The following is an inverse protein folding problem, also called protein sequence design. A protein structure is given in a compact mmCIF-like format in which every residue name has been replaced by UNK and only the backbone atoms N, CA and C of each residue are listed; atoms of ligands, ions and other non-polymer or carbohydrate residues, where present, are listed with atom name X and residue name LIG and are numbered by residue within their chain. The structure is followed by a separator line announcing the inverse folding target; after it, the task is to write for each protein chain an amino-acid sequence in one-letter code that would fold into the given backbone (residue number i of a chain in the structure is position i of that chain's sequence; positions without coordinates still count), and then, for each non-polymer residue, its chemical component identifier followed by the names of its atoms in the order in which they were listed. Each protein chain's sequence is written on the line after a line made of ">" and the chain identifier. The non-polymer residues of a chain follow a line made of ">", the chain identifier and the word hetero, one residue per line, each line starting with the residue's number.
data_IF_885331320370
#
_entry.id   IF_885331320370
#
_cell.length_a   1.000
_cell.length_b   1.000
_cell.length_c   1.000
_cell.angle_alpha   90.00
_cell.angle_beta   90.00
_cell.angle_gamma   90.00
#
_symmetry.space_group_name_H-M   'P 1'
#
loop_
_entity.id
_entity.type
_entity.pdbx_description
1 polymer ?
#
# COMPACT_ATOMS: atom_id res chain seq x y z
N UNK A 1 -11.12 0.04 -2.16
CA UNK A 1 -9.61 -0.58 -2.26
C UNK A 1 -9.74 -1.89 -2.81
N UNK A 2 -8.56 -2.01 -3.76
CA UNK A 2 -8.27 -2.79 -4.82
C UNK A 2 -7.70 -4.46 -4.39
N UNK A 3 -7.14 -4.18 -3.24
CA UNK A 3 -6.28 -5.57 -2.59
C UNK A 3 -5.89 -5.69 -1.13
N UNK A 4 -6.34 -6.69 -0.79
CA UNK A 4 -5.44 -6.40 1.09
C UNK A 4 -6.04 -5.82 2.36
N UNK A 5 -5.32 -5.91 3.14
CA UNK A 5 -5.75 -5.03 4.30
C UNK A 5 -4.96 -3.56 4.04
N UNK A 6 -5.46 -2.12 4.79
CA UNK A 6 -4.34 -1.16 5.14
C UNK A 6 -5.08 -0.62 6.74
N UNK A 7 -3.88 -0.07 7.21
CA UNK A 7 -3.88 0.41 8.39
C UNK A 7 -3.54 1.78 8.86
N UNK A 8 -3.92 2.26 9.38
CA UNK A 8 -3.58 3.74 9.87
C UNK A 8 -1.56 3.63 10.05
N UNK A 9 -0.82 4.53 10.17
CA UNK A 9 0.28 4.62 10.20
C UNK A 9 0.91 3.52 9.26
N UNK A 10 0.70 3.92 8.61
CA UNK A 10 1.81 3.08 6.88
C UNK A 10 2.12 4.35 6.09
N UNK A 11 3.34 4.11 5.55
CA UNK A 11 3.91 4.54 4.38
C UNK A 11 2.92 4.24 3.19
N UNK A 12 2.84 5.20 2.13
CA UNK A 12 2.04 4.93 0.87
C UNK A 12 3.21 5.32 -0.12
N UNK A 13 3.08 4.80 -1.42
CA UNK A 13 4.17 4.93 -2.68
C UNK A 13 2.83 4.97 -4.39
N UNK A 14 3.47 5.59 -5.04
CA UNK A 14 2.84 5.38 -6.40
C UNK A 14 3.13 3.80 -7.29
N UNK A 15 2.56 3.76 -7.84
CA UNK A 15 2.72 2.95 -9.40
C UNK A 15 4.35 3.12 -9.80
N UNK A 16 4.83 4.32 -9.72
CA UNK A 16 6.39 4.98 -10.07
C UNK A 16 7.40 4.67 -9.05
N UNK A 17 6.87 4.25 -8.17
CA UNK A 17 7.79 3.72 -6.43
C UNK A 17 8.25 4.86 -6.29
N UNK A 18 7.72 6.11 -6.00
CA UNK A 18 7.45 7.50 -5.50
C UNK A 18 6.86 7.11 -4.02
N UNK A 19 7.66 7.97 -3.24
CA UNK A 19 6.68 7.65 -2.00
C UNK A 19 5.75 9.02 -1.69
N UNK A 20 4.85 8.62 -1.07
CA UNK A 20 3.77 10.01 -1.26
C UNK A 20 3.58 10.33 0.14
N UNK A 21 3.35 9.33 1.16
CA UNK A 21 2.88 9.85 2.56
C UNK A 21 2.49 8.62 3.49
N UNK A 22 1.81 9.70 4.80
CA UNK A 22 1.76 8.40 5.57
C UNK A 22 0.43 8.34 5.76
N UNK A 23 -0.53 7.28 6.29
CA UNK A 23 -2.35 7.33 6.49
C UNK A 23 -1.84 7.55 7.72
N UNK A 24 -2.89 8.85 7.95
CA UNK A 24 -3.08 9.61 9.51
C UNK A 24 -4.46 8.89 10.03
N UNK A 25 -5.74 9.00 8.84
CA UNK A 25 -6.95 7.91 9.38
C UNK A 25 -7.34 7.23 8.24
N UNK A 26 -8.40 6.63 8.44
CA UNK A 26 -9.45 5.81 7.92
C UNK A 26 -10.34 6.19 8.50
N UNK A 27 -11.38 6.31 7.99
CA UNK A 27 -12.82 6.65 8.31
C UNK A 27 -14.08 5.98 7.28
N UNK A 28 -15.12 5.27 7.93
CA UNK A 28 -15.61 4.52 7.08
C UNK A 28 -17.39 5.17 7.71
N UNK A 29 -18.22 5.45 7.05
CA UNK A 29 -19.51 6.23 7.70
C UNK A 29 -19.58 6.47 8.91
N UNK A 30 -18.74 7.67 8.81
CA UNK A 30 -18.33 8.49 9.96
C UNK A 30 -17.72 7.94 11.41
N UNK A 31 -17.47 6.99 10.86
CA UNK A 31 -16.45 6.11 11.97
C UNK A 31 -15.32 6.44 11.69
N UNK A 32 -14.46 6.60 13.14
CA UNK A 32 -12.99 6.35 12.32
C UNK A 32 -12.56 4.69 13.43
N UNK A 33 -11.41 4.51 11.36
CA UNK A 33 -11.32 2.98 11.85
C UNK A 33 -10.05 2.77 11.45
N UNK A 34 -9.75 1.82 12.47
CA UNK A 34 -7.89 1.31 12.34
C UNK A 34 -7.75 0.53 11.01
N UNK A 35 -8.36 0.25 10.51
CA UNK A 35 -8.23 -0.45 9.01
C UNK A 35 -8.95 -0.18 8.21
N UNK A 36 -8.80 -0.95 6.96
CA UNK A 36 -9.99 -1.21 5.98
C UNK A 36 -9.33 -2.28 5.29
N UNK A 37 -10.36 -3.02 4.80
CA UNK A 37 -10.66 -4.52 3.46
C UNK A 37 -11.01 -4.03 2.79
N UNK A 38 -11.04 -5.20 1.27
CA UNK A 38 -11.29 -5.16 -0.02
C UNK A 38 -12.65 -4.88 0.29
N UNK A 39 -13.34 -4.46 -0.75
CA UNK A 39 -14.93 -4.19 -1.02
C UNK A 39 -15.43 -3.31 0.32
N UNK A 40 -14.84 -2.22 0.83
CA UNK A 40 -14.79 -1.10 1.60
C UNK A 40 -14.41 0.14 0.91
N UNK A 41 -15.99 0.86 0.99
CA UNK A 41 -15.94 2.30 0.95
C UNK A 41 -15.06 3.34 1.53
N UNK A 42 -14.02 3.93 1.92
CA UNK A 42 -13.01 4.73 2.90
C UNK A 42 -12.98 5.77 2.69
N UNK A 43 -12.99 6.90 3.97
CA UNK A 43 -12.10 8.05 3.30
C UNK A 43 -11.02 7.84 4.19
N UNK A 44 -9.96 8.29 3.47
CA UNK A 44 -8.36 8.21 3.72
C UNK A 44 -7.82 9.58 3.79
N UNK A 45 -7.10 9.71 5.20
CA UNK A 45 -6.05 10.98 5.24
C UNK A 45 -4.74 10.46 5.41
N UNK A 46 -4.09 11.24 4.65
CA UNK A 46 -2.64 11.06 4.23
C UNK A 46 -1.90 12.28 4.08
N UNK A 47 -0.93 12.45 5.19
CA UNK A 47 -0.10 13.60 5.62
C UNK A 47 0.96 13.10 4.26
N UNK A 48 1.44 14.50 4.11
CA UNK A 48 2.28 14.73 2.95
C UNK A 48 2.27 15.53 1.93
N UNK A 49 1.12 14.83 1.13
CA UNK A 49 1.15 14.63 -0.34
C UNK A 49 0.10 15.83 -0.38
N UNK A 50 0.00 17.02 -1.34
CA UNK A 50 -0.78 17.48 -2.40
C UNK A 50 -1.62 16.89 -3.30
N UNK A 51 -3.52 16.99 -3.50
CA UNK A 51 -4.05 16.44 -4.20
C UNK A 51 -3.56 16.97 -5.35
N UNK A 52 -3.77 17.00 -6.95
CA UNK A 52 -3.55 17.53 -7.99
C UNK A 52 -2.02 17.96 -8.04
N UNK A 53 -1.29 17.73 -7.46
CA UNK A 53 0.69 17.96 -7.49
C UNK A 53 1.37 16.82 -7.12
N UNK A 54 1.21 15.85 -6.03
CA UNK A 54 1.78 14.60 -5.75
C UNK A 54 1.32 13.51 -5.76
N UNK A 55 -0.30 13.36 -5.82
CA UNK A 55 -1.00 12.63 -6.09
C UNK A 55 -2.37 13.11 -6.95
N UNK A 56 -3.18 12.65 -7.92
CA UNK A 56 -4.36 12.76 -9.02
C UNK A 56 -5.34 12.12 -8.43
N UNK A 57 -6.87 12.45 -8.63
CA UNK A 57 -7.81 11.25 -8.39
C UNK A 57 -7.75 10.34 -9.44
N UNK A 58 -7.62 9.03 -9.08
CA UNK A 58 -8.11 8.11 -9.73
C UNK A 58 -6.42 6.94 -9.65
N UNK A 59 -5.36 8.02 -8.78
CA UNK A 59 -3.71 7.22 -8.98
C UNK A 59 -4.28 6.12 -7.96
N UNK A 60 -3.52 5.01 -8.41
CA UNK A 60 -3.16 3.56 -7.29
C UNK A 60 -2.30 4.46 -6.55
N UNK A 61 -2.43 3.64 -5.12
CA UNK A 61 -1.50 4.16 -4.23
C UNK A 61 -1.04 2.26 -3.65
N UNK A 62 -0.23 2.26 -2.97
CA UNK A 62 0.60 0.83 -2.59
C UNK A 62 0.81 1.42 -1.38
N UNK A 63 1.01 0.35 -0.53
CA UNK A 63 1.66 0.49 1.19
C UNK A 63 3.13 0.44 0.57
N UNK A 64 3.80 1.45 0.93
CA UNK A 64 5.33 1.01 0.75
C UNK A 64 6.00 0.46 2.55
N UNK A 65 6.12 -0.67 1.44
CA UNK A 65 6.79 -1.99 2.48
C UNK A 65 8.27 -1.90 2.82
N UNK A 66 8.54 -1.71 3.61
CA UNK A 66 10.10 -1.99 4.01
C UNK A 66 10.99 -2.88 3.20
N UNK A 67 12.23 -2.88 3.22
CA UNK A 67 12.82 -4.15 1.73
C UNK A 67 12.73 -5.66 3.43
N UNK A 68 13.39 -5.15 4.41
CA UNK A 68 12.99 -6.53 5.20
C UNK A 68 11.66 -7.04 5.54
N UNK A 69 10.65 -6.60 6.14
CA UNK A 69 9.68 -6.95 5.54
C UNK A 69 9.02 -7.71 4.94
N UNK A 70 9.31 -6.68 3.26
CA UNK A 70 8.85 -7.46 2.04
C UNK A 70 9.72 -9.03 1.93
N UNK A 71 10.79 -8.98 2.39
CA UNK A 71 11.21 -10.25 2.08
C UNK A 71 11.06 -11.33 2.91
N UNK A 72 10.66 -11.01 4.26
CA UNK A 72 10.16 -11.95 5.32
C UNK A 72 8.30 -12.45 4.52
N UNK A 73 7.43 -11.23 4.55
CA UNK A 73 6.35 -11.61 3.24
C UNK A 73 6.49 -12.65 2.05
N UNK A 74 7.50 -12.36 1.42
CA UNK A 74 7.90 -13.19 0.41
C UNK A 74 8.25 -14.72 0.47
N UNK A 75 8.95 -14.75 1.58
CA UNK A 75 9.49 -16.13 1.84
C UNK A 75 8.81 -16.83 2.77
N UNK A 76 7.81 -16.20 3.50
CA UNK A 76 7.70 -16.83 4.86
C UNK A 76 5.96 -16.72 5.17
N UNK A 77 5.55 -15.83 4.19
CA UNK A 77 3.42 -15.95 4.53
C UNK A 77 3.62 -15.80 3.14
N UNK A 78 4.38 -15.93 1.73
CA UNK A 78 3.46 -15.78 0.45
C UNK A 78 2.78 -17.48 0.62
N UNK A 79 2.79 -17.99 0.77
CA UNK A 79 1.93 -19.26 0.99
C UNK A 79 0.49 -19.07 1.68
N UNK A 80 0.47 -17.83 3.12
CA UNK A 80 -0.44 -18.22 3.83
C UNK A 80 -1.70 -16.68 3.24
N UNK A 81 -1.25 -15.62 1.99
CA UNK A 81 -1.28 -14.77 1.87
C UNK A 81 -2.70 -15.23 0.92
N UNK A 82 -3.86 -14.90 0.65
CA UNK A 82 -5.26 -14.50 -0.13
C UNK A 82 -4.50 -14.33 -1.96
N UNK A 83 -5.20 -14.94 -2.76
CA UNK A 83 -5.04 -14.37 -4.32
C UNK A 83 -4.37 -13.27 -4.18
N UNK A 84 -5.61 -12.12 -3.93
CA UNK A 84 -5.74 -10.84 -4.08
C UNK A 84 -4.50 -10.74 -3.52
N UNK A 85 -4.42 -10.56 -2.39
CA UNK A 85 -2.90 -10.10 -1.58
C UNK A 85 -1.61 -10.46 -2.45
N UNK A 86 -1.66 -11.54 -2.63
CA UNK A 86 -0.38 -12.38 -3.54
C UNK A 86 0.34 -11.45 -4.94
N UNK A 87 -1.28 -11.04 -5.51
CA UNK A 87 -1.27 -9.90 -6.75
C UNK A 87 -0.68 -9.20 -6.44
N UNK A 88 -1.49 -8.09 -5.36
CA UNK A 88 -0.82 -6.57 -4.51
C UNK A 88 0.55 -6.93 -4.33
N UNK A 89 0.99 -7.95 -3.42
CA UNK A 89 2.56 -8.25 -3.26
C UNK A 89 3.26 -8.08 -4.46
N UNK A 90 2.89 -8.95 -5.45
CA UNK A 90 3.89 -9.20 -6.65
C UNK A 90 3.67 -7.69 -7.35
N UNK A 91 2.64 -7.31 -7.76
CA UNK A 91 2.85 -6.11 -8.42
C UNK A 91 3.53 -4.83 -7.27
N UNK A 92 3.60 -5.01 -6.18
CA UNK A 92 4.72 -4.14 -5.26
C UNK A 92 6.09 -4.50 -5.04
N UNK A 93 6.81 -5.90 -5.44
CA UNK A 93 8.01 -6.19 -5.94
C UNK A 93 7.96 -5.67 -7.22
N UNK A 94 7.69 -5.90 -8.14
CA UNK A 94 7.88 -5.19 -9.70
C UNK A 94 8.05 -3.92 -9.68
N UNK A 95 7.21 -3.22 -9.00
CA UNK A 95 7.80 -1.66 -8.99
C UNK A 95 8.93 -1.18 -8.15
N UNK A 96 9.34 -2.24 -7.44
CA UNK A 96 10.50 -1.69 -6.82
C UNK A 96 11.76 -2.24 -7.18
N UNK A 97 11.48 -3.34 -8.22
CA UNK A 97 12.79 -4.01 -8.57
C UNK A 97 12.82 -3.55 -10.14
N UNK A 98 11.99 -2.81 -10.44
CA UNK A 98 12.19 -1.59 -11.70
C UNK A 98 13.74 -0.61 -11.47
N UNK A 99 13.50 -0.29 -10.24
CA UNK A 99 14.37 0.93 -9.63
C UNK A 99 15.92 -0.29 -9.53
N UNK A 100 15.58 -1.29 -8.37
CA UNK A 100 16.59 -1.66 -7.46
C UNK A 100 16.33 -3.39 -8.35
N UNK A 101 17.11 -3.97 -9.10
CA UNK A 101 16.57 -5.75 -9.48
C UNK A 101 17.10 -6.68 -8.31
N UNK A 102 17.79 -6.01 -7.20
CA UNK A 102 18.11 -6.66 -5.99
C UNK A 102 17.20 -6.95 -5.21
N UNK A 103 16.27 -5.58 -4.99
CA UNK A 103 15.05 -5.52 -3.56
C UNK A 103 14.70 -6.38 -3.45
N UNK A 104 14.57 -6.81 -2.20
CA UNK A 104 13.91 -8.22 -1.20
C UNK A 104 14.79 -9.37 -1.30
N UNK A 105 15.69 -9.55 -2.03
CA UNK A 105 16.47 -10.71 -1.86
C UNK A 105 17.29 -11.09 -0.68
#
# INVERSE_FOLDING_TARGET
>A
MIGGIVRTQVNLMREDGANVGVIKGIQAHNENQGSATVGQEVAISIDGPTVGRQIHEGDILYVNIPEKHARIVELELKPKLAEDEREVLENFLEIKRKKDPFWGR
#
